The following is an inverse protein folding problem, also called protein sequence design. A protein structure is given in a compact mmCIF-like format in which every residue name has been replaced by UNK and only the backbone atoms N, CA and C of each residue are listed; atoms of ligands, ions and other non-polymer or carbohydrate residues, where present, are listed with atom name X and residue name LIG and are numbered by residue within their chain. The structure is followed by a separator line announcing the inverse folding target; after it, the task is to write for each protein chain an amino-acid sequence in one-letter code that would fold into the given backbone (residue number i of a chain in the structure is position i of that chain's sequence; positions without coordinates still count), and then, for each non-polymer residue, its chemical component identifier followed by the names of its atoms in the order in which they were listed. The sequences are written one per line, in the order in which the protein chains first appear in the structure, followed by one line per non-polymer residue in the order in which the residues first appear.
data_IF_833751181502
#
_entry.id   IF_833751181502
#
_cell.length_a   1.000
_cell.length_b   1.000
_cell.length_c   1.000
_cell.angle_alpha   90.00
_cell.angle_beta   90.00
_cell.angle_gamma   90.00
#
_symmetry.space_group_name_H-M   'P 1'
#
loop_
_entity.id
_entity.type
_entity.pdbx_description
1 polymer ?
#
# COMPACT_ATOMS: atom_id res chain seq x y z
N UNK A 1 11.90 -21.52 18.18
CA UNK A 1 12.01 -20.66 19.00
C UNK A 1 12.64 -19.04 18.45
N UNK A 2 12.13 -18.51 18.71
CA UNK A 2 12.54 -16.68 18.32
C UNK A 2 13.66 -16.57 18.87
N UNK A 3 14.63 -15.77 18.44
CA UNK A 3 16.17 -15.60 19.20
C UNK A 3 16.01 -14.01 19.63
N UNK A 4 15.59 -13.43 18.56
CA UNK A 4 14.69 -11.71 18.73
C UNK A 4 13.97 -11.46 18.44
N UNK A 5 12.68 -11.09 18.82
CA UNK A 5 11.19 -10.85 18.84
C UNK A 5 11.21 -9.21 18.93
N UNK A 6 10.67 -8.81 17.85
CA UNK A 6 10.34 -7.53 17.19
C UNK A 6 11.21 -6.32 17.72
N UNK A 7 12.37 -6.69 17.14
CA UNK A 7 13.69 -5.52 17.84
C UNK A 7 13.10 -4.00 16.87
N UNK A 8 13.26 -3.30 17.53
CA UNK A 8 13.54 -2.31 16.56
C UNK A 8 14.44 -1.78 16.05
N UNK A 9 14.80 -1.53 14.52
CA UNK A 9 16.08 -0.86 14.14
C UNK A 9 15.75 0.26 13.78
N UNK A 10 17.20 1.02 13.74
CA UNK A 10 16.99 2.39 12.93
C UNK A 10 17.99 2.78 12.02
N UNK A 11 17.41 3.90 11.24
CA UNK A 11 17.91 3.99 9.99
C UNK A 11 19.04 5.36 10.46
N UNK A 12 20.66 4.71 9.56
CA UNK A 12 21.57 5.36 9.84
C UNK A 12 21.98 6.13 8.63
N UNK A 13 22.73 6.90 8.42
CA UNK A 13 23.36 7.35 6.97
C UNK A 13 24.14 6.01 6.34
N UNK A 14 24.23 6.09 4.92
CA UNK A 14 24.47 4.66 4.06
C UNK A 14 23.58 3.50 3.98
N UNK A 15 22.61 3.91 3.97
CA UNK A 15 21.77 2.80 4.03
C UNK A 15 22.42 1.48 5.24
N UNK A 16 22.24 2.04 6.22
CA UNK A 16 22.68 0.99 7.40
C UNK A 16 21.41 1.28 8.42
N UNK A 17 21.05 0.02 8.38
CA UNK A 17 20.33 -0.26 9.63
C UNK A 17 21.14 -0.74 10.89
N UNK A 18 20.69 -0.13 12.00
CA UNK A 18 21.10 -0.01 13.39
C UNK A 18 20.35 -0.81 14.55
N UNK A 19 20.06 -2.18 15.67
CA UNK A 19 19.29 -2.21 16.16
C UNK A 19 19.41 -1.07 17.51
N UNK A 20 18.20 -0.80 17.54
CA UNK A 20 18.41 -0.14 18.76
C UNK A 20 18.62 -0.45 20.47
N UNK A 21 18.61 -1.89 20.55
CA UNK A 21 18.99 -2.76 21.35
C UNK A 21 20.09 -3.38 21.29
N UNK A 22 21.80 -3.92 21.41
CA UNK A 22 22.41 -4.58 21.21
C UNK A 22 21.93 -5.86 21.60
N UNK A 23 22.15 -6.68 20.14
CA UNK A 23 22.05 -8.58 20.52
C UNK A 23 23.07 -8.93 20.03
N UNK A 24 23.73 -9.99 20.94
CA UNK A 24 24.83 -10.77 20.60
C UNK A 24 23.84 -12.18 20.05
N UNK A 25 24.88 -13.03 18.97
CA UNK A 25 24.87 -13.90 18.33
C UNK A 25 24.81 -15.04 19.53
N UNK A 26 24.12 -16.16 18.99
CA UNK A 26 24.04 -17.42 20.46
C UNK A 26 25.47 -17.81 20.36
N UNK A 27 25.79 -18.68 21.16
CA UNK A 27 27.08 -19.61 21.16
C UNK A 27 26.86 -20.38 20.68
N UNK A 28 28.60 -21.29 19.74
CA UNK A 28 28.36 -22.20 18.93
C UNK A 28 27.90 -21.72 17.63
N UNK A 29 27.78 -22.84 17.06
CA UNK A 29 28.29 -22.67 15.30
C UNK A 29 25.85 -22.91 15.19
N UNK A 30 25.63 -21.68 15.26
CA UNK A 30 24.11 -21.50 15.51
C UNK A 30 24.03 -20.74 13.53
N UNK A 31 22.98 -21.29 13.12
CA UNK A 31 22.67 -20.21 11.56
C UNK A 31 21.68 -19.39 12.35
N UNK A 32 21.07 -18.42 12.01
CA UNK A 32 19.74 -17.74 12.33
C UNK A 32 18.88 -17.19 10.93
N UNK A 33 18.02 -17.17 10.94
CA UNK A 33 17.10 -16.33 9.36
C UNK A 33 16.52 -15.50 10.55
N UNK A 34 16.79 -13.99 9.65
CA UNK A 34 16.34 -12.89 9.71
C UNK A 34 14.80 -12.31 8.94
N UNK A 35 14.01 -12.08 9.29
CA UNK A 35 12.58 -11.49 8.77
C UNK A 35 12.55 -10.11 9.52
N UNK A 36 12.27 -8.98 9.10
CA UNK A 36 12.10 -7.65 8.86
C UNK A 36 11.27 -6.77 8.11
N UNK A 37 10.54 -6.19 8.66
CA UNK A 37 9.49 -5.25 8.58
C UNK A 37 9.27 -3.54 8.55
N UNK A 38 8.46 -3.42 7.40
CA UNK A 38 8.22 -2.44 7.83
C UNK A 38 6.89 -1.34 7.68
N UNK A 39 6.30 -0.64 7.99
CA UNK A 39 7.20 0.32 9.13
C UNK A 39 6.74 -0.79 10.18
N UNK A 40 7.57 -0.18 10.86
CA UNK A 40 7.80 -0.92 12.57
C UNK A 40 6.61 -0.67 13.49
N UNK A 41 6.01 -1.45 13.69
CA UNK A 41 5.37 -1.17 14.71
C UNK A 41 5.13 -2.26 16.72
N UNK A 42 5.08 -1.51 17.13
CA UNK A 42 4.69 -1.97 18.93
C UNK A 42 3.33 -2.38 19.15
N UNK A 43 2.07 -2.16 18.56
CA UNK A 43 0.98 -2.05 19.16
C UNK A 43 0.27 -3.13 18.69
N UNK A 44 -0.35 -4.41 18.71
CA UNK A 44 -1.10 -5.42 17.94
C UNK A 44 0.07 -6.15 17.47
N UNK A 45 1.18 -5.92 17.95
CA UNK A 45 2.18 -7.31 17.51
C UNK A 45 2.16 -8.15 18.93
N UNK A 46 1.69 -9.89 18.72
CA UNK A 46 1.93 -10.24 19.87
C UNK A 46 2.82 -10.98 20.05
N UNK A 47 3.42 -11.32 21.08
CA UNK A 47 4.96 -11.74 21.27
C UNK A 47 4.63 -13.03 20.84
N UNK A 48 5.82 -13.94 20.18
CA UNK A 48 6.36 -15.18 19.81
C UNK A 48 5.56 -15.75 18.51
N UNK A 49 4.78 -14.95 17.80
CA UNK A 49 3.95 -14.66 17.08
C UNK A 49 4.69 -14.61 15.27
N UNK A 50 4.66 -15.71 14.48
CA UNK A 50 4.97 -14.46 13.06
C UNK A 50 3.84 -13.75 12.50
N UNK A 51 2.77 -13.29 13.24
CA UNK A 51 1.39 -12.55 12.34
C UNK A 51 1.33 -11.23 12.49
N UNK A 52 1.41 -10.49 12.02
CA UNK A 52 1.19 -8.97 12.19
C UNK A 52 0.10 -8.58 11.91
N UNK A 53 -0.55 -7.70 12.61
CA UNK A 53 -1.70 -6.54 12.13
C UNK A 53 -1.01 -5.57 10.85
N UNK A 54 -1.65 -5.49 9.98
CA UNK A 54 -1.40 -4.68 8.49
C UNK A 54 -2.41 -3.73 8.57
N UNK A 55 -2.38 -2.39 8.10
CA UNK A 55 -3.53 -1.68 7.57
C UNK A 55 -2.85 -0.33 7.03
N UNK A 56 -3.77 -0.17 6.29
CA UNK A 56 -3.55 1.32 5.16
C UNK A 56 -3.94 2.45 5.63
N UNK A 57 -3.43 3.41 5.76
CA UNK A 57 -4.12 4.91 5.91
C UNK A 57 -5.03 5.70 4.82
N UNK A 58 -5.96 5.41 5.47
CA UNK A 58 -7.60 6.31 4.80
C UNK A 58 -7.10 7.71 3.92
N UNK A 59 -6.29 8.52 4.66
CA UNK A 59 -6.13 9.32 3.93
C UNK A 59 -4.62 9.34 3.33
N UNK A 60 -4.27 8.67 2.00
CA UNK A 60 -3.06 8.64 1.67
C UNK A 60 -2.34 9.93 1.01
N UNK A 61 -3.02 11.26 1.10
CA UNK A 61 -2.74 11.96 0.02
C UNK A 61 -1.40 13.16 0.27
N UNK A 62 -1.29 13.00 1.57
CA UNK A 62 0.56 13.28 2.04
C UNK A 62 1.49 12.18 1.96
N UNK A 63 2.43 12.51 1.97
CA UNK A 63 4.04 11.71 2.05
C UNK A 63 4.21 10.87 3.25
N UNK A 64 3.77 11.36 4.40
CA UNK A 64 3.87 10.69 5.46
C UNK A 64 2.76 9.19 5.70
N UNK A 65 1.78 9.54 5.22
CA UNK A 65 0.73 8.32 5.44
C UNK A 65 0.78 6.97 4.40
N UNK A 66 1.25 7.72 3.45
CA UNK A 66 1.23 7.08 2.25
C UNK A 66 2.91 5.94 2.25
N UNK A 67 3.95 6.60 3.02
CA UNK A 67 4.88 5.93 3.73
C UNK A 67 4.23 4.93 4.51
N UNK A 68 3.39 5.16 5.53
CA UNK A 68 2.67 4.38 6.48
C UNK A 68 1.96 3.20 6.07
N UNK A 69 1.75 3.36 4.98
CA UNK A 69 0.90 2.09 4.00
C UNK A 69 1.63 1.23 3.44
N UNK A 70 3.19 2.00 3.31
CA UNK A 70 3.75 0.86 2.25
C UNK A 70 4.17 -0.33 3.52
N UNK A 71 3.87 -1.33 3.57
CA UNK A 71 4.27 -2.41 4.55
C UNK A 71 5.65 -2.85 2.98
N UNK A 72 6.26 -3.20 3.62
CA UNK A 72 7.72 -3.98 3.25
C UNK A 72 8.30 -5.23 4.16
N UNK A 73 8.60 -6.09 3.32
CA UNK A 73 9.10 -7.28 4.52
C UNK A 73 10.76 -8.11 3.69
N UNK A 74 11.57 -8.29 4.28
CA UNK A 74 13.20 -8.80 3.71
C UNK A 74 13.28 -10.05 4.27
N UNK A 75 13.78 -10.56 4.05
CA UNK A 75 14.01 -11.89 4.33
C UNK A 75 15.71 -12.31 4.74
N UNK A 76 16.57 -12.48 4.90
CA UNK A 76 17.89 -13.26 5.05
C UNK A 76 18.12 -14.69 5.72
N UNK A 77 18.23 -15.80 5.25
CA UNK A 77 18.89 -17.13 5.34
C UNK A 77 20.10 -17.14 5.90
N UNK A 78 20.26 -18.58 6.61
CA UNK A 78 21.70 -18.85 7.17
C UNK A 78 22.55 -17.75 7.35
N UNK A 79 21.93 -17.07 8.25
CA UNK A 79 23.20 -15.94 8.89
C UNK A 79 24.03 -16.72 10.17
N UNK A 80 25.49 -16.37 10.19
CA UNK A 80 26.04 -17.04 11.40
C UNK A 80 27.20 -15.84 11.71
N UNK A 81 27.31 -16.32 13.29
CA UNK A 81 28.22 -15.34 13.90
C UNK A 81 29.67 -14.72 12.82
N UNK A 82 29.86 -15.26 11.93
CA UNK A 82 30.86 -14.75 11.02
C UNK A 82 30.54 -14.31 10.06
N UNK A 83 28.83 -13.86 9.69
CA UNK A 83 29.11 -12.79 8.70
C UNK A 83 28.78 -11.58 9.62
N UNK A 84 29.82 -10.86 8.96
CA UNK A 84 30.30 -9.11 8.70
C UNK A 84 29.15 -8.36 9.14
N UNK A 85 27.98 -8.78 7.85
CA UNK A 85 26.63 -7.64 7.98
C UNK A 85 25.95 -8.24 7.20
N UNK A 86 24.62 -8.23 7.38
CA UNK A 86 22.94 -9.00 7.05
C UNK A 86 22.44 -7.71 5.85
N UNK A 87 22.46 -8.17 4.61
CA UNK A 87 21.58 -7.32 3.41
C UNK A 87 20.46 -7.91 3.61
N UNK A 88 19.82 -7.11 3.79
CA UNK A 88 17.96 -7.16 3.62
C UNK A 88 17.49 -6.44 2.84
N UNK A 89 16.98 -7.41 1.64
CA UNK A 89 16.21 -6.50 0.69
C UNK A 89 14.66 -6.54 0.72
N UNK A 90 14.32 -5.34 0.92
CA UNK A 90 13.04 -4.89 1.30
C UNK A 90 12.13 -5.10 0.10
N UNK A 91 10.94 -5.75 0.30
CA UNK A 91 10.00 -6.04 -0.83
C UNK A 91 8.45 -5.65 -0.25
N UNK A 92 8.12 -4.71 -1.64
CA UNK A 92 6.19 -4.28 -0.85
C UNK A 92 5.54 -5.68 -0.75
N UNK A 93 4.89 -5.79 0.18
CA UNK A 93 3.75 -7.07 0.31
C UNK A 93 2.36 -6.02 -0.19
N UNK A 94 2.13 -5.32 -0.29
CA UNK A 94 0.72 -4.68 -0.62
C UNK A 94 0.60 -4.54 -2.12
N UNK A 95 -0.39 -4.11 -2.61
CA UNK A 95 -0.93 -3.85 -4.04
C UNK A 95 -1.23 -2.50 -4.25
N UNK A 96 -0.96 -2.06 -5.37
CA UNK A 96 -1.12 -0.76 -6.08
C UNK A 96 -2.24 -0.76 -6.85
N UNK A 97 -3.64 0.28 -7.02
CA UNK A 97 -4.15 1.12 -7.92
C UNK A 97 -3.77 1.94 -8.50
N UNK A 98 -3.07 2.16 -9.63
CA UNK A 98 -2.88 3.17 -10.14
C UNK A 98 -4.38 4.10 -11.55
N UNK A 99 -4.53 4.88 -11.17
CA UNK A 99 -5.45 5.62 -12.28
C UNK A 99 -4.95 6.51 -13.20
N UNK A 100 -5.91 5.89 -14.45
CA UNK A 100 -5.37 6.74 -15.90
C UNK A 100 -6.87 7.42 -16.05
N UNK A 101 -6.83 8.67 -16.17
CA UNK A 101 -8.04 9.33 -16.22
C UNK A 101 -7.58 9.70 -17.63
N UNK A 102 -8.80 8.93 -18.86
CA UNK A 102 -8.82 9.76 -20.55
C UNK A 102 -10.05 10.89 -20.20
N UNK A 103 -9.67 12.02 -20.90
CA UNK A 103 -10.51 13.11 -20.85
C UNK A 103 -11.51 12.87 -21.79
N UNK A 104 -12.90 13.27 -21.54
CA UNK A 104 -14.02 13.24 -22.55
C UNK A 104 -13.65 13.83 -24.16
N UNK A 105 -14.40 14.12 -24.72
CA UNK A 105 -14.60 14.90 -26.24
C UNK A 105 -14.70 16.66 -26.22
N UNK A 106 -14.73 16.78 -25.05
CA UNK A 106 -15.13 18.05 -24.51
C UNK A 106 -14.21 19.45 -23.50
N UNK A 107 -13.23 18.30 -23.10
CA UNK A 107 -12.16 18.63 -22.18
C UNK A 107 -10.78 18.07 -23.12
N UNK A 108 -9.82 18.85 -22.80
CA UNK A 108 -8.69 18.49 -22.80
C UNK A 108 -7.76 17.40 -21.27
N UNK A 109 -6.73 16.38 -21.49
CA UNK A 109 -5.87 16.36 -20.04
C UNK A 109 -5.29 17.38 -19.32
N UNK A 110 -5.28 18.56 -20.19
CA UNK A 110 -4.62 19.91 -19.01
C UNK A 110 -5.62 20.63 -18.56
N UNK A 111 -6.99 20.41 -19.31
CA UNK A 111 -8.47 21.01 -18.78
C UNK A 111 -8.37 20.30 -17.40
N UNK A 112 -8.66 19.04 -17.14
CA UNK A 112 -8.68 17.94 -16.23
C UNK A 112 -7.40 18.08 -15.44
N UNK A 113 -6.67 18.43 -15.78
CA UNK A 113 -5.28 18.56 -15.00
C UNK A 113 -5.60 20.23 -14.30
N UNK A 114 -5.75 21.16 -14.34
CA UNK A 114 -5.89 22.57 -14.18
C UNK A 114 -6.64 22.43 -12.51
N UNK A 115 -8.06 21.50 -13.27
CA UNK A 115 -9.36 21.22 -12.77
C UNK A 115 -8.80 20.38 -10.88
N UNK A 116 -7.52 19.81 -10.93
CA UNK A 116 -7.16 18.79 -10.30
C UNK A 116 -8.42 17.76 -9.48
N UNK A 117 -8.82 17.29 -10.12
CA UNK A 117 -9.93 15.68 -9.47
C UNK A 117 -9.49 14.86 -8.65
N UNK A 118 -9.88 15.53 -7.14
CA UNK A 118 -9.89 14.29 -6.53
C UNK A 118 -10.28 12.84 -6.69
N UNK A 119 -9.80 12.05 -6.24
CA UNK A 119 -10.50 10.43 -6.09
C UNK A 119 -10.03 9.49 -4.95
N UNK A 120 -11.33 9.27 -4.73
CA UNK A 120 -11.44 8.18 -3.38
C UNK A 120 -11.67 6.67 -3.97
N UNK A 121 -11.09 5.73 -3.61
CA UNK A 121 -11.79 4.20 -3.48
C UNK A 121 -12.68 4.04 -2.42
N UNK A 122 -13.74 3.44 -2.61
CA UNK A 122 -14.03 2.94 -1.48
C UNK A 122 -15.12 1.52 -1.76
N UNK A 123 -15.36 1.24 -0.17
CA UNK A 123 -15.64 0.08 -0.17
C UNK A 123 -14.45 -0.92 -0.12
N UNK A 124 -13.21 -0.58 0.09
CA UNK A 124 -11.97 -1.73 -0.04
C UNK A 124 -11.70 -1.99 1.31
N UNK A 125 -11.21 -3.27 1.74
CA UNK A 125 -10.58 -3.77 3.04
C UNK A 125 -9.81 -3.04 3.19
N UNK A 126 -9.28 -2.24 4.92
CA UNK A 126 -7.87 -1.49 4.88
C UNK A 126 -7.04 -2.34 6.19
N UNK A 127 -7.74 -3.09 6.95
CA UNK A 127 -6.66 -3.91 7.47
C UNK A 127 -6.95 -5.59 7.06
N UNK A 128 -6.01 -5.91 7.59
CA UNK A 128 -5.25 -7.69 7.01
C UNK A 128 -4.63 -8.10 7.95
N UNK A 129 -4.52 -9.76 8.74
CA UNK A 129 -2.92 -10.33 9.30
C UNK A 129 -2.35 -11.05 8.26
N UNK A 130 -1.01 -10.38 8.60
CA UNK A 130 -0.11 -10.63 7.50
C UNK A 130 0.79 -12.08 7.90
N UNK A 131 0.86 -13.01 7.75
CA UNK A 131 2.32 -14.36 8.24
C UNK A 131 3.45 -14.11 7.44
N UNK A 132 4.14 -13.44 8.43
CA UNK A 132 5.70 -13.23 8.63
C UNK A 132 6.83 -14.55 7.69
N UNK A 133 6.20 -15.81 8.07
CA UNK A 133 6.62 -17.31 7.65
C UNK A 133 6.37 -17.50 6.27
N UNK A 134 5.34 -17.77 6.08
CA UNK A 134 4.36 -18.07 4.54
C UNK A 134 4.18 -16.88 3.67
N UNK A 135 4.29 -15.68 4.24
CA UNK A 135 3.87 -14.07 3.48
C UNK A 135 2.11 -14.51 3.21
N UNK A 136 1.94 -14.92 3.71
CA UNK A 136 0.05 -14.82 3.43
C UNK A 136 -0.62 -13.53 4.01
N UNK A 137 -1.49 -12.81 3.31
CA UNK A 137 -2.69 -12.13 3.82
C UNK A 137 -3.63 -13.38 4.51
N UNK A 138 -4.37 -12.63 6.01
CA UNK A 138 -5.30 -13.52 6.28
C UNK A 138 -6.63 -11.80 6.86
N UNK A 139 -7.98 -12.80 7.67
CA UNK A 139 -9.00 -11.81 8.08
C UNK A 139 -9.00 -10.34 7.79
N UNK A 140 -9.16 -10.46 6.69
CA UNK A 140 -9.53 -8.87 5.62
C UNK A 140 -10.68 -8.32 6.25
N UNK A 141 -10.14 -6.90 7.09
CA UNK A 141 -11.36 -6.39 7.82
C UNK A 141 -11.64 -5.05 7.28
N UNK A 142 -12.02 -4.15 7.91
CA UNK A 142 -12.12 -2.87 8.11
C UNK A 142 -12.64 -1.96 6.82
N UNK A 143 -13.90 -1.85 6.24
CA UNK A 143 -14.10 -1.56 4.89
C UNK A 143 -14.38 0.10 5.41
N UNK A 144 -13.35 0.89 4.56
CA UNK A 144 -13.25 2.29 4.43
C UNK A 144 -12.97 2.73 3.20
N UNK A 145 -13.13 4.18 2.84
CA UNK A 145 -12.84 4.83 1.53
C UNK A 145 -11.42 5.57 1.85
N UNK A 146 -11.08 5.10 1.03
CA UNK A 146 -9.53 5.61 0.70
C UNK A 146 -9.24 7.18 -0.02
N UNK A 147 -8.20 7.81 0.14
CA UNK A 147 -8.03 9.12 -0.46
C UNK A 147 -6.64 8.88 -1.17
N UNK A 148 -7.08 8.96 -2.41
CA UNK A 148 -5.43 8.87 -3.48
C UNK A 148 -4.28 9.50 -3.22
N UNK A 149 -2.74 8.75 -3.03
CA UNK A 149 -1.71 9.52 -2.87
C UNK A 149 -1.40 10.29 -4.54
N UNK A 150 -0.06 10.58 -4.37
CA UNK A 150 0.16 11.41 -5.71
C UNK A 150 -0.36 12.47 -6.28
N UNK A 151 0.28 13.01 -7.64
CA UNK A 151 -0.20 14.58 -7.99
C UNK A 151 -0.10 13.99 -9.57
N UNK A 152 -1.25 14.68 -9.79
CA UNK A 152 -1.80 14.43 -11.24
C UNK A 152 -0.78 15.09 -12.11
N UNK A 153 -0.61 14.67 -13.39
CA UNK A 153 0.62 14.61 -14.38
C UNK A 153 0.34 14.12 -15.88
N UNK A 154 0.04 15.23 -16.88
CA UNK A 154 -0.27 14.58 -17.56
C UNK A 154 0.60 13.72 -19.22
N UNK A 155 0.21 12.82 -19.32
CA UNK A 155 1.12 11.44 -20.11
C UNK A 155 0.27 11.11 -21.01
N UNK A 156 0.44 11.41 -22.53
CA UNK A 156 -0.36 10.61 -23.88
C UNK A 156 -1.87 11.01 -23.58
N UNK A 157 -1.95 12.28 -23.53
CA UNK A 157 -3.13 13.01 -23.74
C UNK A 157 -3.89 12.41 -22.23
N UNK A 158 -3.45 12.06 -21.19
CA UNK A 158 -4.70 11.16 -19.97
C UNK A 158 -3.99 12.05 -18.75
N UNK A 159 -4.59 11.92 -17.25
CA UNK A 159 -4.16 12.28 -16.47
C UNK A 159 -3.91 10.97 -15.92
N UNK A 160 -2.48 10.45 -15.10
CA UNK A 160 -1.61 9.64 -14.89
C UNK A 160 -1.01 10.69 -13.17
N UNK A 161 -0.56 9.23 -12.55
CA UNK A 161 0.21 9.93 -10.98
C UNK A 161 -0.64 9.70 -9.67
N UNK A 162 -2.20 9.75 -9.96
CA UNK A 162 -2.88 9.53 -8.86
C UNK A 162 -3.01 7.63 -8.33
N UNK A 163 -2.46 7.38 -6.97
CA UNK A 163 -2.18 5.77 -6.79
C UNK A 163 -3.08 5.36 -5.47
N UNK A 164 -3.46 4.37 -5.30
CA UNK A 164 -3.56 3.94 -4.16
C UNK A 164 -2.59 2.67 -3.31
N UNK A 165 -2.37 2.35 -2.52
CA UNK A 165 -2.21 1.35 -1.61
C UNK A 165 -2.71 0.46 -1.18
N UNK A 166 -3.33 -0.90 -1.16
CA UNK A 166 -4.40 -1.49 -1.04
C UNK A 166 -3.64 -2.82 -0.12
N UNK A 167 -5.19 -3.51 0.86
CA UNK A 167 -4.47 -4.75 0.49
C UNK A 167 -4.81 -5.46 0.01
N UNK A 168 -3.85 -6.87 -0.62
CA UNK A 168 -4.28 -7.66 -1.15
C UNK A 168 -5.52 -8.07 -0.92
N UNK A 169 -6.34 -7.95 -2.00
CA UNK A 169 -7.98 -8.17 -2.43
C UNK A 169 -8.73 -8.33 -3.36
N UNK A 170 -9.67 -9.50 -3.50
CA UNK A 170 -10.50 -9.94 -4.72
C UNK A 170 -11.44 -8.00 -5.11
N UNK A 171 -11.17 -7.44 -5.81
CA UNK A 171 -12.30 -6.74 -6.05
C UNK A 171 -13.75 -7.26 -6.76
N UNK A 172 -14.71 -6.89 -6.05
CA UNK A 172 -15.95 -7.76 -7.33
C UNK A 172 -16.67 -6.64 -7.88
N UNK A 173 -17.09 -7.57 -8.95
CA UNK A 173 -17.91 -5.95 -9.74
C UNK A 173 -19.46 -5.37 -8.90
N UNK A 174 -19.44 -4.20 -9.14
CA UNK A 174 -20.18 -3.16 -8.59
C UNK A 174 -20.47 -2.89 -6.84
N UNK A 175 -19.07 -3.92 -6.20
CA UNK A 175 -19.26 -3.29 -5.15
C UNK A 175 -18.52 -2.58 -4.17
N UNK A 176 -17.39 -2.36 -5.11
CA UNK A 176 -16.60 -1.08 -5.13
C UNK A 176 -16.13 0.16 -6.47
N UNK A 177 -15.59 1.01 -5.45
CA UNK A 177 -15.87 2.01 -6.53
C UNK A 177 -14.99 3.48 -6.55
N UNK A 178 -14.86 3.97 -7.31
CA UNK A 178 -14.08 5.36 -7.21
C UNK A 178 -15.02 6.57 -7.18
N UNK A 179 -14.85 7.64 -6.37
CA UNK A 179 -15.16 8.40 -6.67
C UNK A 179 -14.69 9.94 -6.88
N UNK A 180 -15.04 10.36 -7.87
CA UNK A 180 -14.48 11.35 -8.28
C UNK A 180 -14.85 12.78 -8.16
N UNK A 181 -14.15 13.53 -7.29
CA UNK A 181 -14.54 15.09 -7.33
C UNK A 181 -14.10 15.88 -8.13
N UNK A 182 -14.55 16.84 -9.07
CA UNK A 182 -13.92 17.52 -10.26
C UNK A 182 -15.10 18.76 -10.49
N UNK A 183 -14.91 20.37 -10.35
CA UNK A 183 -15.92 21.00 -10.54
C UNK A 183 -17.00 21.45 -10.37
N UNK A 184 -16.98 20.81 -8.61
CA UNK A 184 -17.80 20.93 -8.01
C UNK A 184 -19.57 19.74 -7.87
N UNK A 185 -18.73 18.62 -9.08
CA UNK A 185 -19.51 17.65 -8.82
C UNK A 185 -18.46 16.49 -8.61
N UNK A 186 -20.14 15.26 -8.03
CA UNK A 186 -19.52 14.21 -8.03
C UNK A 186 -19.70 13.26 -8.95
N UNK A 187 -18.31 12.38 -9.10
CA UNK A 187 -19.06 11.32 -10.14
C UNK A 187 -18.50 9.98 -9.41
N UNK A 188 -19.32 9.03 -9.89
CA UNK A 188 -18.98 7.56 -9.48
C UNK A 188 -18.84 6.45 -10.64
N UNK A 189 -17.98 5.72 -10.23
CA UNK A 189 -17.64 4.91 -11.39
C UNK A 189 -17.34 3.40 -10.82
N UNK A 190 -17.50 2.14 -11.37
CA UNK A 190 -17.46 0.87 -10.38
C UNK A 190 -15.64 0.52 -10.29
N UNK A 191 -15.31 0.05 -10.03
CA UNK A 191 -13.99 -0.80 -9.98
C UNK A 191 -14.02 -2.20 -10.31
N UNK A 192 -13.39 -2.05 -11.96
CA UNK A 192 -13.36 -3.77 -12.39
C UNK A 192 -13.15 -4.67 -11.70
N UNK A 193 -13.75 -5.75 -11.52
CA UNK A 193 -13.21 -7.25 -11.04
C UNK A 193 -11.85 -7.14 -11.46
N UNK A 194 -11.53 -7.22 -10.40
CA UNK A 194 -9.76 -7.86 -10.50
C UNK A 194 -9.42 -8.50 -8.89
N UNK A 195 -8.24 -9.53 -9.30
CA UNK A 195 -7.21 -9.98 -7.98
C UNK A 195 -6.45 -9.23 -7.73
N UNK A 196 -6.35 -8.30 -6.17
CA UNK A 196 -5.20 -7.59 -6.54
C UNK A 196 -4.55 -8.33 -5.76
N UNK A 197 -4.00 -9.44 -6.16
CA UNK A 197 -2.26 -10.07 -5.46
C UNK A 197 -1.20 -9.13 -4.94
N UNK A 198 -0.33 -9.69 -3.67
CA UNK A 198 0.64 -8.77 -3.20
C UNK A 198 1.84 -8.62 -4.17
N UNK A 199 2.50 -7.84 -4.01
CA UNK A 199 3.30 -6.97 -4.70
C UNK A 199 2.85 -6.38 -5.88
N UNK A 200 1.71 -6.35 -6.34
CA UNK A 200 1.05 -6.67 -7.67
C UNK A 200 0.87 -4.46 -8.27
N UNK A 201 0.60 -4.61 -9.08
CA UNK A 201 -0.13 -2.80 -9.42
C UNK A 201 -0.93 -2.92 -10.97
N UNK A 202 -2.41 -2.47 -10.46
CA UNK A 202 -3.33 -2.41 -11.47
C UNK A 202 -3.46 -1.18 -12.13
N UNK A 203 -3.51 -0.82 -13.68
CA UNK A 203 -3.72 0.74 -13.76
C UNK A 203 -5.02 0.62 -14.21
N UNK A 204 -6.15 1.09 -13.62
CA UNK A 204 -7.80 1.13 -13.99
C UNK A 204 -7.36 2.38 -14.51
N UNK A 205 -7.84 2.18 -16.41
CA UNK A 205 -8.31 3.12 -16.76
C UNK A 205 -9.44 3.77 -16.93
N UNK A 206 -9.95 4.95 -16.33
CA UNK A 206 -11.43 5.84 -16.13
C UNK A 206 -11.44 6.89 -17.46
N UNK A 207 -12.68 6.73 -17.94
CA UNK A 207 -13.29 7.76 -19.02
C UNK A 207 -13.84 8.79 -18.11
N UNK A 208 -13.24 9.82 -18.08
CA UNK A 208 -14.20 10.93 -18.27
C UNK A 208 -15.49 11.14 -19.18
N UNK A 209 -16.59 10.35 -19.10
CA UNK A 209 -17.70 10.54 -19.97
C UNK A 209 -18.86 11.89 -19.64
N UNK A 210 -19.35 12.48 -20.49
CA UNK A 210 -20.18 13.22 -20.44
C UNK A 210 -21.60 12.25 -20.26
N UNK A 211 -21.70 12.34 -19.04
CA UNK A 211 -23.33 12.02 -18.60
C UNK A 211 -24.13 10.59 -18.91
N UNK A 212 -24.25 9.44 -18.32
CA UNK A 212 -25.09 9.00 -17.59
C UNK A 212 -24.86 8.24 -16.23
N UNK A 213 -23.68 8.67 -15.70
CA UNK A 213 -23.38 8.43 -13.88
C UNK A 213 -24.12 9.28 -13.68
N UNK A 214 -24.86 8.42 -12.48
CA UNK A 214 -25.71 9.08 -11.35
C UNK A 214 -25.12 10.08 -10.65
N UNK A 215 -24.97 11.59 -11.06
CA UNK A 215 -25.05 12.62 -10.10
C UNK A 215 -25.61 12.79 -8.64
N UNK A 216 -24.68 11.87 -7.50
CA UNK A 216 -24.85 12.25 -6.29
C UNK A 216 -25.03 13.74 -5.95
N UNK A 217 -26.29 14.46 -5.79
CA UNK A 217 -26.77 15.94 -5.48
C UNK A 217 -26.24 15.70 -3.57
N UNK A 218 -25.07 16.38 -3.69
CA UNK A 218 -25.18 17.00 -2.10
C UNK A 218 -26.21 17.34 -1.46
N UNK A 219 -26.45 16.86 -0.44
CA UNK A 219 -27.58 17.20 0.88
C UNK A 219 -26.96 18.35 1.14
#
# INVERSE_FOLDING_TARGET
KLYIDNLALEYTEGSTLVPKKTVFYPEGDVSLDFISYHPYQTEGVAAGTPVLPVSVQIDQSNEKNRAQSDFLVAKAQGITSKTKSVTLEFQHKLSKLAISLTPDASNSANDLLKANPRIIATGLKTSADYNLEDGTFSNLTGTQDIIASGEWSVKDNKLTGKEFIIIPQTINDGKQSFIMEWSGRIYSCAIPEVEMSSSTQCIINISAMQSNSNVLSSF
#
